data_IF_976960437099
#
_entry.id   IF_976960437099
#
_cell.length_a   1.000
_cell.length_b   1.000
_cell.length_c   1.000
_cell.angle_alpha   90.00
_cell.angle_beta   90.00
_cell.angle_gamma   90.00
#
_symmetry.space_group_name_H-M   'P 1'
#
loop_
_entity.id
_entity.type
_entity.pdbx_description
1 polymer ?
#
# COMPACT_ATOMS: atom_id res chain seq x y z
N UNK A 1 10.65 14.72 20.45
CA UNK A 1 10.47 14.49 18.89
C UNK A 1 11.80 14.49 17.87
N UNK A 2 12.10 13.71 17.03
CA UNK A 2 13.55 13.91 16.99
C UNK A 2 13.40 13.41 15.35
N UNK A 3 13.68 14.28 14.46
CA UNK A 3 13.27 13.53 12.96
C UNK A 3 14.32 13.09 12.25
N UNK A 4 13.52 11.93 11.66
CA UNK A 4 14.48 11.43 10.35
C UNK A 4 13.15 11.31 9.11
N UNK A 5 14.24 12.69 8.42
CA UNK A 5 13.22 12.77 7.17
C UNK A 5 13.20 11.72 6.24
N UNK A 6 11.66 11.33 5.76
CA UNK A 6 11.47 11.06 4.76
C UNK A 6 12.51 10.05 4.20
N UNK A 7 12.22 8.63 5.02
CA UNK A 7 12.97 7.36 4.51
C UNK A 7 11.73 7.33 3.28
N UNK A 8 11.52 7.63 2.08
CA UNK A 8 11.05 7.50 1.21
C UNK A 8 12.09 6.57 -0.13
N UNK A 9 12.29 5.17 0.90
CA UNK A 9 13.21 4.13 0.65
C UNK A 9 12.10 3.26 0.04
N UNK A 10 11.97 2.40 -0.22
CA UNK A 10 11.39 0.83 -0.07
C UNK A 10 11.82 0.09 0.29
N UNK A 11 11.29 -0.90 1.33
CA UNK A 11 12.02 -1.54 2.51
C UNK A 11 12.07 -2.80 1.57
N UNK A 12 11.71 -2.92 0.47
CA UNK A 12 12.32 -4.09 -0.37
C UNK A 12 12.08 -3.50 -1.67
N UNK A 13 12.90 -4.63 -2.81
CA UNK A 13 13.55 -4.10 -4.29
C UNK A 13 12.06 -3.88 -4.88
N UNK A 14 11.86 -2.57 -5.75
CA UNK A 14 10.79 -2.70 -6.54
C UNK A 14 10.08 -3.84 -7.49
N UNK A 15 11.06 -4.74 -7.60
CA UNK A 15 10.71 -6.08 -8.57
C UNK A 15 9.72 -6.73 -7.29
N UNK A 16 9.89 -7.13 -6.22
CA UNK A 16 9.34 -7.51 -5.11
C UNK A 16 7.81 -6.98 -4.83
N UNK A 17 8.46 -5.97 -4.79
CA UNK A 17 6.72 -5.02 -4.57
C UNK A 17 5.62 -5.65 -5.35
N UNK A 18 5.81 -5.18 -6.88
CA UNK A 18 5.09 -5.86 -8.20
C UNK A 18 4.77 -6.75 -7.89
N UNK A 19 5.81 -8.05 -7.65
CA UNK A 19 5.31 -9.41 -7.76
C UNK A 19 4.03 -9.54 -6.40
N UNK A 20 4.31 -8.76 -5.16
CA UNK A 20 3.01 -8.54 -4.11
C UNK A 20 1.82 -7.91 -5.18
N UNK A 21 2.15 -6.99 -5.54
CA UNK A 21 1.05 -6.50 -6.49
C UNK A 21 0.14 -7.47 -7.36
N UNK A 22 0.57 -8.05 -8.01
CA UNK A 22 0.29 -8.80 -8.87
C UNK A 22 -0.16 -10.59 -8.16
N UNK A 23 0.36 -10.79 -6.98
CA UNK A 23 0.10 -11.78 -6.35
C UNK A 23 -1.38 -11.57 -5.57
N UNK A 24 -1.74 -10.39 -5.61
CA UNK A 24 -3.05 -9.52 -4.50
C UNK A 24 -3.66 -9.48 -5.91
N UNK A 25 -3.79 -9.05 -7.20
CA UNK A 25 -4.67 -8.75 -7.92
C UNK A 25 -5.18 -9.82 -8.56
N UNK A 26 -4.42 -11.10 -8.81
CA UNK A 26 -5.09 -12.26 -8.66
C UNK A 26 -5.71 -13.07 -7.59
N UNK A 27 -5.67 -12.50 -6.12
CA UNK A 27 -6.63 -13.12 -5.05
C UNK A 27 -7.77 -12.68 -5.65
N UNK A 28 -9.18 -13.65 -4.77
CA UNK A 28 -10.48 -12.83 -4.73
C UNK A 28 -10.36 -11.82 -3.74
N UNK A 29 -9.59 -10.81 -3.14
CA UNK A 29 -9.76 -9.74 -2.61
C UNK A 29 -10.27 -8.58 -3.11
N UNK A 30 -11.27 -8.16 -2.79
CA UNK A 30 -12.00 -7.74 -3.46
C UNK A 30 -11.74 -5.57 -3.44
N UNK A 31 -11.35 -5.20 -1.91
CA UNK A 31 -10.37 -3.89 -0.94
C UNK A 31 -9.57 -4.57 -0.50
N UNK A 32 -8.36 -3.63 -0.36
CA UNK A 32 -6.69 -3.26 0.04
C UNK A 32 -7.07 -2.57 0.95
N UNK A 33 -6.73 -2.02 2.49
CA UNK A 33 -6.31 -1.37 3.04
C UNK A 33 -5.21 -0.93 3.22
N UNK A 34 -4.46 -0.01 3.13
CA UNK A 34 -2.63 0.27 3.45
C UNK A 34 -2.71 0.79 4.01
N UNK A 35 -1.63 1.28 5.06
CA UNK A 35 -1.54 2.19 5.98
C UNK A 35 0.38 2.25 6.51
N UNK A 36 0.58 3.63 7.22
CA UNK A 36 2.07 3.56 7.70
C UNK A 36 3.41 2.78 7.27
N UNK A 37 3.59 1.75 7.25
CA UNK A 37 4.59 1.08 7.04
C UNK A 37 4.56 0.57 5.69
N UNK A 38 3.74 0.53 4.61
CA UNK A 38 3.69 0.26 2.88
C UNK A 38 4.53 1.60 2.70
N UNK A 39 4.41 2.53 2.92
CA UNK A 39 5.29 4.20 2.32
C UNK A 39 4.27 4.66 1.27
N UNK A 40 5.03 5.40 1.48
CA UNK A 40 4.25 6.36 -0.28
C UNK A 40 4.63 5.72 -1.59
N UNK A 41 6.04 5.21 -2.02
CA UNK A 41 6.41 4.49 -2.83
C UNK A 41 6.28 3.47 -3.03
N UNK A 42 5.93 2.08 -2.17
CA UNK A 42 5.23 0.77 -2.31
C UNK A 42 3.71 1.27 -2.92
N UNK A 43 3.14 2.22 -1.74
CA UNK A 43 1.49 2.41 -2.31
C UNK A 43 1.62 3.13 -3.68
N UNK A 44 2.80 3.63 -4.23
CA UNK A 44 1.99 3.94 -5.72
C UNK A 44 2.66 3.43 -6.81
N UNK A 45 3.18 2.35 -6.45
CA UNK A 45 3.79 0.97 -7.22
C UNK A 45 2.27 -0.03 -7.02
N UNK A 46 2.58 -0.11 -6.34
CA UNK A 46 0.96 -1.32 -5.60
C UNK A 46 -0.54 -0.52 -6.29
N UNK A 47 -0.58 0.54 -6.62
CA UNK A 47 -1.88 1.55 -7.20
C UNK A 47 -1.48 1.20 -8.17
N UNK A 48 -0.68 1.15 -9.53
CA UNK A 48 -0.35 1.46 -10.55
C UNK A 48 -1.00 -0.70 -10.92
N UNK A 49 -0.87 -1.10 -10.21
CA UNK A 49 -1.54 -3.06 -10.35
C UNK A 49 -2.71 -3.12 -9.57
N UNK A 50 -3.16 -2.54 -8.54
CA UNK A 50 -4.60 -3.08 -7.78
C UNK A 50 -5.51 -2.11 -8.59
N UNK A 51 -5.22 -0.88 -8.74
CA UNK A 51 -6.10 0.72 -9.37
C UNK A 51 -6.99 0.77 -8.30
N UNK A 52 -8.41 0.74 -8.18
CA UNK A 52 -9.46 1.06 -7.36
C UNK A 52 -9.49 -0.01 -6.36
N UNK A 53 -9.20 -1.29 -6.15
CA UNK A 53 -8.77 -2.13 -4.79
C UNK A 53 -7.76 -1.53 -4.15
N UNK A 54 -7.19 -0.33 -4.01
CA UNK A 54 -6.09 -0.44 -3.24
C UNK A 54 -6.57 1.06 -2.95
N UNK A 55 -6.69 1.33 -1.19
CA UNK A 55 -6.48 2.66 -0.33
C UNK A 55 -5.91 2.47 0.43
N UNK A 56 -5.66 3.64 0.74
CA UNK A 56 -4.82 4.25 2.31
C UNK A 56 -5.45 4.38 2.79
N UNK A 57 -5.50 4.11 4.61
CA UNK A 57 -6.60 4.69 5.38
C UNK A 57 -5.53 5.55 6.20
N UNK A 58 -5.87 6.05 7.07
CA UNK A 58 -5.39 7.58 8.11
C UNK A 58 -6.14 7.09 9.60
N UNK A 59 -5.10 7.60 10.27
CA UNK A 59 -6.40 7.68 11.75
C UNK A 59 -7.02 8.58 12.10
N UNK A 60 -8.30 7.92 12.01
CA UNK A 60 -9.45 8.12 12.58
C UNK A 60 -10.31 8.28 11.49
N UNK A 61 -9.79 7.54 10.73
CA UNK A 61 -10.96 7.31 9.23
C UNK A 61 -12.04 5.68 10.01
N UNK A 62 -13.40 6.25 9.78
CA UNK A 62 -13.93 5.22 10.01
C UNK A 62 -14.52 4.26 8.88
N UNK A 63 -14.36 3.39 8.75
CA UNK A 63 -14.92 2.24 7.64
C UNK A 63 -16.20 1.13 7.68
N UNK A 64 -16.56 1.21 6.82
CA UNK A 64 -17.98 0.39 7.02
C UNK A 64 -18.25 -0.65 5.90
N UNK A 65 -18.25 -1.71 6.44
CA UNK A 65 -17.61 -2.99 5.72
C UNK A 65 -19.17 -3.70 5.59
N UNK A 66 -19.58 -4.04 4.46
CA UNK A 66 -21.02 -4.57 4.18
C UNK A 66 -20.69 -5.60 4.39
#
# INVERSE_FOLDING_TARGET
>A
MIGIPYINNLGLPEQEVMKIGNKLNDSRVEKILTCHCTGSKAFNILKTQLGNKLEAIKTGQHLEIS
#
